data_IF_064646254911
#
_entry.id   IF_064646254911
#
_cell.length_a   1.000
_cell.length_b   1.000
_cell.length_c   1.000
_cell.angle_alpha   90.00
_cell.angle_beta   90.00
_cell.angle_gamma   90.00
#
_symmetry.space_group_name_H-M   'P 1'
#
loop_
_entity.id
_entity.type
_entity.pdbx_description
1 polymer ?
#
# COMPACT_ATOMS: atom_id res chain seq x y z
N UNK A 1 -2.39 28.42 48.62
CA UNK A 1 -2.13 27.06 49.22
C UNK A 1 -1.15 26.45 48.52
N UNK A 2 -0.33 25.67 49.43
CA UNK A 2 1.03 24.89 48.86
C UNK A 2 0.54 23.43 48.18
N UNK A 3 1.12 22.91 47.10
CA UNK A 3 0.50 21.86 46.47
C UNK A 3 1.13 20.80 47.05
N UNK A 4 0.24 19.19 47.49
CA UNK A 4 0.66 17.92 47.48
C UNK A 4 2.06 17.72 47.45
N UNK A 5 2.67 16.87 48.03
CA UNK A 5 4.09 16.74 47.85
C UNK A 5 3.73 16.05 46.45
N UNK A 6 4.79 15.82 45.62
CA UNK A 6 4.99 15.26 44.25
C UNK A 6 4.17 15.79 43.01
N UNK A 7 3.21 16.84 43.83
CA UNK A 7 1.94 17.31 42.39
C UNK A 7 3.01 18.36 41.35
N UNK A 8 4.60 18.79 41.62
CA UNK A 8 4.87 19.52 40.99
C UNK A 8 4.36 21.34 41.65
N UNK A 9 5.39 22.23 41.26
CA UNK A 9 5.10 23.43 41.49
C UNK A 9 5.38 24.20 40.17
N UNK A 10 5.02 25.83 40.54
CA UNK A 10 4.66 26.95 39.14
C UNK A 10 5.60 27.48 39.80
N UNK A 11 6.33 29.09 39.61
CA UNK A 11 6.97 29.80 39.52
C UNK A 11 6.81 30.60 38.45
N UNK A 12 7.49 32.25 39.27
CA UNK A 12 7.20 33.61 37.72
C UNK A 12 9.28 33.51 37.84
N UNK A 13 9.32 33.30 36.55
CA UNK A 13 11.29 33.46 36.41
C UNK A 13 11.49 35.07 36.33
N UNK A 14 12.03 35.49 36.93
CA UNK A 14 12.67 37.16 36.87
C UNK A 14 12.98 37.77 35.66
N UNK A 15 12.93 38.79 35.18
CA UNK A 15 13.49 39.32 33.56
C UNK A 15 11.89 39.34 32.64
N UNK A 16 12.50 40.33 32.17
CA UNK A 16 11.48 40.47 30.72
C UNK A 16 11.36 39.05 30.10
N UNK A 17 10.15 38.36 30.06
CA UNK A 17 10.10 37.22 29.47
C UNK A 17 8.78 37.25 28.70
N UNK A 18 8.48 36.46 27.57
CA UNK A 18 7.21 36.05 27.11
C UNK A 18 6.47 35.12 27.91
N UNK A 19 7.26 34.10 28.28
CA UNK A 19 6.51 32.97 29.15
C UNK A 19 7.50 33.06 30.33
N UNK A 20 7.02 33.75 31.31
CA UNK A 20 7.64 33.55 32.61
C UNK A 20 7.31 32.76 33.53
N UNK A 21 6.47 32.05 33.41
CA UNK A 21 5.96 31.33 34.56
C UNK A 21 6.19 29.83 33.91
N UNK A 22 7.20 28.90 34.76
CA UNK A 22 7.99 27.53 34.63
C UNK A 22 7.37 26.94 35.81
N UNK A 23 6.28 25.38 34.99
CA UNK A 23 5.68 24.49 35.19
C UNK A 23 7.40 23.14 35.63
N UNK A 24 7.04 23.11 36.72
CA UNK A 24 8.63 21.58 37.22
C UNK A 24 7.93 20.52 38.21
N UNK A 25 8.17 19.66 38.05
CA UNK A 25 8.55 18.52 38.55
C UNK A 25 9.21 18.16 39.69
N UNK A 26 9.47 17.44 40.60
CA UNK A 26 10.29 17.01 41.46
C UNK A 26 10.83 14.72 40.28
N UNK A 27 12.06 14.83 40.41
CA UNK A 27 12.41 13.69 39.52
C UNK A 27 13.29 12.65 41.09
N UNK A 28 13.50 13.10 41.18
CA UNK A 28 14.83 12.51 42.34
C UNK A 28 15.16 13.45 43.45
N UNK A 29 16.04 13.18 44.36
CA UNK A 29 17.80 13.35 44.62
C UNK A 29 18.61 13.33 43.94
N UNK A 30 20.04 13.81 44.16
CA UNK A 30 20.92 13.94 43.73
C UNK A 30 21.63 13.32 45.07
N UNK A 31 22.66 12.47 44.75
CA UNK A 31 23.21 12.04 45.99
C UNK A 31 24.05 13.24 47.36
N UNK A 32 23.97 13.88 46.87
CA UNK A 32 24.23 15.46 47.68
C UNK A 32 23.11 16.03 48.93
N UNK A 33 22.22 15.67 48.36
CA UNK A 33 20.73 15.45 48.22
C UNK A 33 19.45 17.12 48.50
N UNK A 34 19.85 17.41 46.84
CA UNK A 34 19.45 18.25 45.88
C UNK A 34 18.44 17.93 45.26
N UNK A 35 17.67 18.13 45.59
CA UNK A 35 16.33 18.05 45.06
C UNK A 35 16.26 18.22 43.34
N UNK A 36 16.17 17.07 42.52
CA UNK A 36 16.36 17.04 41.05
C UNK A 36 14.72 17.64 40.16
N UNK A 37 15.09 18.12 39.48
CA UNK A 37 13.46 18.89 38.64
C UNK A 37 13.56 18.37 37.23
N UNK A 38 12.29 18.40 36.50
CA UNK A 38 12.09 18.05 35.64
C UNK A 38 11.11 19.23 35.35
N UNK A 39 11.22 19.90 33.97
CA UNK A 39 10.67 20.99 33.45
C UNK A 39 9.86 20.49 32.47
N UNK A 40 8.18 20.53 32.63
CA UNK A 40 6.97 20.53 32.14
C UNK A 40 6.96 21.17 30.85
N UNK A 41 6.72 22.72 31.19
CA UNK A 41 6.99 23.44 29.82
C UNK A 41 6.90 25.32 30.55
N UNK A 42 7.10 26.07 30.07
CA UNK A 42 6.63 27.50 30.38
C UNK A 42 5.70 28.30 29.59
N UNK A 43 5.10 29.35 30.26
CA UNK A 43 3.97 29.55 30.31
C UNK A 43 3.61 31.25 30.11
N UNK A 44 3.22 31.86 29.66
CA UNK A 44 2.55 33.63 29.38
C UNK A 44 1.73 33.80 30.94
N UNK A 45 0.87 33.14 31.56
CA UNK A 45 -0.06 33.42 32.42
C UNK A 45 0.26 32.11 33.26
N UNK A 46 0.13 32.56 34.82
CA UNK A 46 0.04 31.90 36.34
C UNK A 46 -1.19 30.72 35.82
N UNK A 47 -2.21 31.20 35.57
CA UNK A 47 -3.31 30.36 34.82
C UNK A 47 -3.30 29.18 33.85
N UNK A 48 -2.68 28.96 32.81
CA UNK A 48 -2.17 28.35 32.03
C UNK A 48 -0.84 27.16 31.95
N UNK A 49 -0.16 27.71 33.25
CA UNK A 49 0.76 27.12 34.29
C UNK A 49 0.12 26.12 35.05
N UNK A 50 -0.93 26.73 35.66
CA UNK A 50 -1.28 25.75 36.69
C UNK A 50 -2.29 24.26 36.04
N UNK A 51 -3.10 25.04 35.35
CA UNK A 51 -4.02 24.05 34.05
C UNK A 51 -2.65 22.80 33.24
N UNK A 52 -1.86 23.42 32.82
CA UNK A 52 -0.65 21.93 32.07
C UNK A 52 -0.24 21.54 33.32
N UNK A 53 -0.03 22.04 34.44
CA UNK A 53 0.34 20.97 35.78
C UNK A 53 -0.83 20.21 35.92
N UNK A 54 -2.18 20.78 36.22
CA UNK A 54 -2.70 19.57 36.57
C UNK A 54 -3.00 18.47 35.55
N UNK A 55 -3.13 19.18 34.53
CA UNK A 55 -3.57 17.98 33.21
C UNK A 55 -2.23 16.78 33.02
N UNK A 56 -1.12 17.48 33.33
CA UNK A 56 -0.07 16.41 33.42
C UNK A 56 -0.16 15.46 34.88
N UNK A 57 -1.06 16.20 35.91
CA UNK A 57 -0.90 14.98 36.93
C UNK A 57 -2.08 14.40 36.65
N UNK A 58 -2.81 14.59 35.73
CA UNK A 58 -3.74 13.85 35.28
C UNK A 58 -3.78 12.38 34.07
N UNK A 59 -2.91 12.93 33.39
CA UNK A 59 -2.37 12.33 32.51
C UNK A 59 -0.74 12.52 32.50
N UNK A 60 0.28 11.62 32.94
CA UNK A 60 1.76 11.91 33.21
C UNK A 60 2.02 11.40 31.53
N UNK A 61 2.70 12.74 31.10
CA UNK A 61 3.13 12.02 29.61
C UNK A 61 4.77 12.12 29.90
N UNK A 62 5.67 11.10 29.25
CA UNK A 62 6.97 11.89 29.55
C UNK A 62 7.29 12.82 28.54
N UNK A 63 8.03 13.73 29.61
CA UNK A 63 8.48 15.42 28.95
C UNK A 63 9.16 14.80 27.59
N UNK A 64 10.24 14.64 27.72
CA UNK A 64 11.21 14.15 26.42
C UNK A 64 10.56 13.43 25.23
N UNK A 65 9.28 12.65 25.60
CA UNK A 65 8.74 12.12 24.25
C UNK A 65 7.90 13.14 23.82
N UNK A 66 7.45 14.11 24.64
CA UNK A 66 6.40 15.01 24.39
C UNK A 66 6.81 16.29 23.37
N UNK A 67 8.58 16.56 23.38
CA UNK A 67 8.91 17.35 22.12
C UNK A 67 9.19 16.64 20.86
N UNK A 68 8.88 15.95 20.82
CA UNK A 68 9.17 14.82 19.19
C UNK A 68 8.31 15.83 18.60
N UNK A 69 9.18 16.04 17.03
CA UNK A 69 8.24 16.88 16.43
C UNK A 69 7.73 15.22 15.05
N UNK A 70 6.83 15.69 14.50
CA UNK A 70 5.98 15.22 13.32
C UNK A 70 7.52 14.19 12.48
N UNK A 71 8.35 15.04 11.84
CA UNK A 71 9.92 14.47 11.19
C UNK A 71 10.12 13.65 12.57
N UNK A 72 10.84 13.46 13.37
CA UNK A 72 11.19 13.14 14.27
C UNK A 72 10.72 11.61 14.48
N UNK A 73 9.16 11.44 14.58
CA UNK A 73 8.23 10.32 15.08
C UNK A 73 8.27 9.66 13.64
N UNK A 74 8.19 9.93 12.53
CA UNK A 74 8.46 9.66 10.98
C UNK A 74 9.77 8.28 10.93
N UNK A 75 10.91 9.07 11.24
CA UNK A 75 11.93 9.02 10.95
C UNK A 75 12.23 7.69 12.23
N UNK A 76 12.37 7.52 13.02
CA UNK A 76 11.68 6.35 14.26
C UNK A 76 11.08 5.31 13.78
N UNK A 77 9.49 5.60 13.27
CA UNK A 77 8.71 5.13 12.67
C UNK A 77 9.17 4.10 11.28
N UNK A 78 9.58 4.92 10.77
CA UNK A 78 10.14 4.49 9.12
C UNK A 78 11.21 3.59 9.48
N UNK A 79 12.31 3.73 10.01
CA UNK A 79 13.20 2.65 10.31
C UNK A 79 12.83 1.02 11.14
N UNK A 80 11.87 1.75 12.21
CA UNK A 80 11.16 -0.17 12.27
C UNK A 80 10.41 -0.97 11.86
N UNK A 81 9.56 0.00 10.53
CA UNK A 81 8.36 -0.43 9.90
C UNK A 81 8.71 -0.52 8.64
N UNK A 82 9.87 0.08 8.05
CA UNK A 82 9.91 -0.16 6.49
C UNK A 82 10.34 -1.74 6.13
N UNK A 83 11.65 -2.47 7.41
CA UNK A 83 11.86 -3.59 7.16
C UNK A 83 10.66 -4.64 6.83
N UNK A 84 9.87 -4.38 7.76
CA UNK A 84 8.68 -5.46 7.54
C UNK A 84 7.74 -5.17 6.73
N UNK A 85 7.54 -4.09 5.69
CA UNK A 85 6.53 -3.91 4.31
C UNK A 85 7.49 -4.08 3.13
N UNK A 86 6.56 -4.19 2.18
CA UNK A 86 7.36 -4.08 0.79
C UNK A 86 7.43 -2.63 -0.15
N UNK A 87 8.49 -2.55 -0.69
CA UNK A 87 8.76 -1.55 -1.38
C UNK A 87 7.63 -0.34 -2.17
N UNK A 88 6.46 -1.30 -2.44
CA UNK A 88 5.70 -0.44 -2.78
C UNK A 88 5.03 0.62 -1.91
N UNK A 89 4.95 -0.50 -0.69
CA UNK A 89 4.04 0.38 0.57
C UNK A 89 5.23 1.28 1.07
N UNK A 90 6.27 1.12 1.34
CA UNK A 90 7.56 2.02 1.32
C UNK A 90 7.23 3.50 0.38
N UNK A 91 7.32 3.19 -1.21
CA UNK A 91 6.72 4.37 -1.90
C UNK A 91 5.76 5.23 -1.14
N UNK A 92 4.22 4.27 -0.97
CA UNK A 92 3.36 5.02 -0.72
C UNK A 92 3.28 5.79 0.45
N UNK A 93 3.91 5.29 1.46
CA UNK A 93 4.94 6.01 2.65
C UNK A 93 4.94 7.36 2.71
N UNK A 94 6.16 7.20 1.58
CA UNK A 94 6.95 8.41 1.06
C UNK A 94 5.78 8.92 0.22
N UNK A 95 5.10 9.05 -0.05
CA UNK A 95 4.58 9.69 -1.22
C UNK A 95 3.56 10.96 0.13
N UNK A 96 2.47 9.99 0.68
CA UNK A 96 1.92 10.55 2.29
C UNK A 96 2.89 11.34 2.77
N UNK A 97 4.28 11.26 3.04
CA UNK A 97 5.07 12.35 3.69
C UNK A 97 5.22 13.20 3.00
N UNK A 98 5.62 13.43 1.93
CA UNK A 98 6.11 14.32 1.30
C UNK A 98 4.86 15.57 1.14
N UNK A 99 3.50 15.28 1.30
CA UNK A 99 2.10 16.23 1.29
C UNK A 99 2.25 16.56 3.03
N UNK A 100 2.82 16.13 4.22
CA UNK A 100 2.84 16.29 5.70
C UNK A 100 3.85 17.27 6.08
N UNK A 101 4.76 18.36 4.50
CA UNK A 101 5.97 18.92 5.35
C UNK A 101 5.32 20.22 5.66
N UNK A 102 4.04 21.23 5.90
CA UNK A 102 3.65 21.68 7.02
C UNK A 102 3.75 21.06 8.45
N UNK A 103 3.79 20.38 8.68
CA UNK A 103 3.77 19.69 9.61
C UNK A 103 5.08 19.37 10.43
N UNK A 104 5.91 19.21 9.83
CA UNK A 104 7.57 18.19 10.34
C UNK A 104 7.91 19.39 11.02
N UNK A 105 8.19 20.45 12.03
CA UNK A 105 8.48 20.77 12.74
C UNK A 105 7.53 21.11 13.49
N UNK A 106 6.27 20.72 13.75
CA UNK A 106 5.71 20.87 14.93
C UNK A 106 5.77 19.54 16.43
N UNK A 107 5.67 19.63 16.95
CA UNK A 107 5.83 19.13 17.96
C UNK A 107 4.27 18.03 17.93
N UNK A 108 4.42 16.78 17.99
CA UNK A 108 3.34 15.79 17.91
C UNK A 108 2.36 15.63 18.52
N UNK A 109 2.42 15.54 19.95
CA UNK A 109 1.38 15.98 20.93
C UNK A 109 0.54 17.46 20.08
N UNK A 110 1.01 18.80 20.01
CA UNK A 110 0.40 19.69 19.32
C UNK A 110 -0.31 19.28 18.26
N UNK A 111 -0.39 18.36 17.57
CA UNK A 111 -0.93 17.87 16.15
C UNK A 111 -2.09 17.76 16.12
N UNK A 112 -3.41 18.28 15.72
CA UNK A 112 -4.61 17.99 16.16
C UNK A 112 -5.26 18.13 14.84
N UNK A 113 -6.62 17.92 14.51
CA UNK A 113 -7.21 17.15 12.73
C UNK A 113 -7.45 18.38 12.19
N UNK A 114 -7.38 19.73 12.67
CA UNK A 114 -7.29 20.95 11.61
C UNK A 114 -5.84 20.99 11.23
N UNK A 115 -4.94 20.75 11.61
CA UNK A 115 -3.09 20.92 10.97
C UNK A 115 -3.44 19.66 10.06
N UNK A 116 -3.94 17.98 10.31
CA UNK A 116 -3.92 17.65 9.44
C UNK A 116 -5.28 17.70 8.36
N UNK A 117 -6.15 17.43 8.43
CA UNK A 117 -7.25 18.04 7.29
C UNK A 117 -6.39 19.28 6.15
N UNK A 118 -6.34 20.35 7.18
CA UNK A 118 -5.13 21.63 5.89
C UNK A 118 -4.28 20.88 5.15
N UNK A 119 -3.68 19.95 5.55
CA UNK A 119 -2.80 18.64 4.67
C UNK A 119 -3.38 18.43 3.46
N UNK A 120 -4.54 17.30 3.54
CA UNK A 120 -5.70 17.20 2.89
C UNK A 120 -6.43 18.25 1.94
N UNK A 121 -6.88 19.12 2.45
CA UNK A 121 -7.39 20.24 1.51
C UNK A 121 -6.31 20.71 0.85
N UNK A 122 -5.60 21.14 0.74
CA UNK A 122 -4.36 21.91 0.50
C UNK A 122 -3.36 21.07 -0.54
N UNK A 123 -3.79 19.85 -0.73
CA UNK A 123 -2.89 18.92 -1.38
C UNK A 123 -3.03 19.05 -2.62
N UNK A 124 -4.73 19.34 -3.31
CA UNK A 124 -5.28 19.47 -4.32
C UNK A 124 -5.11 18.32 -5.41
N UNK A 125 -5.00 17.06 -4.81
CA UNK A 125 -4.82 15.73 -5.14
C UNK A 125 -5.79 14.95 -5.03
N UNK A 126 -6.34 13.66 -6.11
CA UNK A 126 -7.57 13.03 -5.95
C UNK A 126 -7.71 12.02 -4.81
N UNK A 127 -8.54 11.56 -4.87
CA UNK A 127 -9.09 10.69 -3.25
C UNK A 127 -7.75 9.62 -3.32
N UNK A 128 -7.16 8.91 -4.20
CA UNK A 128 -6.16 7.82 -3.97
C UNK A 128 -5.04 8.57 -3.45
N UNK A 129 -4.43 9.78 -3.76
CA UNK A 129 -3.46 10.52 -2.68
C UNK A 129 -3.82 10.51 -1.94
N UNK A 130 -4.99 11.52 -1.41
CA UNK A 130 -6.07 11.63 -0.11
C UNK A 130 -5.72 10.81 0.97
N UNK A 131 -5.82 9.32 0.38
CA UNK A 131 -6.12 8.24 1.45
C UNK A 131 -4.57 7.89 1.60
N UNK A 132 -4.07 7.93 0.56
CA UNK A 132 -2.26 7.47 1.10
C UNK A 132 -2.05 8.65 2.12
N UNK A 133 -2.09 9.66 2.24
CA UNK A 133 -1.64 10.80 3.40
C UNK A 133 -2.68 10.13 4.80
N UNK A 134 -3.96 10.31 4.62
CA UNK A 134 -4.52 9.74 5.95
C UNK A 134 -3.84 8.16 6.10
N UNK A 135 -3.53 7.27 5.49
CA UNK A 135 -2.94 6.07 5.50
C UNK A 135 -1.42 6.31 6.44
N UNK A 136 -0.72 6.57 6.03
CA UNK A 136 0.91 7.42 6.84
C UNK A 136 0.40 8.14 8.18
N UNK A 137 -0.42 8.93 8.53
CA UNK A 137 -1.35 9.82 9.33
C UNK A 137 -1.32 8.30 10.37
N UNK A 138 -2.57 7.81 9.92
CA UNK A 138 -3.42 6.74 10.87
C UNK A 138 -1.82 5.92 11.08
N UNK A 139 -0.54 5.50 10.83
CA UNK A 139 0.51 4.58 11.36
C UNK A 139 0.81 5.57 12.10
N UNK A 140 1.23 6.74 11.68
CA UNK A 140 2.35 7.57 12.85
C UNK A 140 1.18 7.73 13.69
N UNK A 141 0.09 7.87 13.83
CA UNK A 141 -0.61 7.87 15.55
C UNK A 141 -0.75 6.82 16.13
N UNK A 142 -0.84 5.51 15.35
CA UNK A 142 -0.88 4.33 16.40
C UNK A 142 0.57 3.95 16.61
N UNK A 143 1.40 4.60 16.10
CA UNK A 143 2.56 4.15 16.65
C UNK A 143 3.13 5.11 17.95
N UNK A 144 2.48 6.41 17.75
CA UNK A 144 2.68 7.44 18.78
C UNK A 144 1.79 7.06 19.94
N UNK A 145 0.98 6.59 20.02
CA UNK A 145 0.14 5.87 21.11
C UNK A 145 0.85 4.72 21.77
N UNK A 146 1.23 3.87 20.85
CA UNK A 146 2.18 2.69 21.34
C UNK A 146 3.40 3.04 21.98
N UNK A 147 3.67 4.37 21.71
CA UNK A 147 4.98 4.69 22.38
C UNK A 147 4.99 5.81 23.68
N UNK A 148 3.33 6.29 23.95
CA UNK A 148 3.14 6.72 24.75
C UNK A 148 3.43 8.71 24.12
N UNK A 149 3.47 9.10 23.10
CA UNK A 149 3.73 9.93 22.48
C UNK A 149 2.32 10.54 22.28
N UNK A 150 1.15 9.95 22.28
CA UNK A 150 -0.35 10.63 22.30
C UNK A 150 -1.06 9.44 23.06
N UNK A 151 -1.53 10.00 23.42
CA UNK A 151 -2.99 9.53 24.22
C UNK A 151 -4.51 9.56 22.87
N UNK A 152 -4.28 9.64 22.01
CA UNK A 152 -5.37 10.45 21.10
C UNK A 152 -5.44 10.21 20.08
N UNK A 153 -5.97 9.50 18.83
CA UNK A 153 -6.07 9.05 17.80
C UNK A 153 -6.71 10.50 16.99
N UNK A 154 -6.16 11.44 16.60
CA UNK A 154 -6.68 12.18 15.68
C UNK A 154 -7.34 12.31 14.27
N UNK A 155 -6.36 11.34 13.81
CA UNK A 155 -6.24 11.04 12.21
C UNK A 155 -7.34 10.28 12.16
N UNK A 156 -7.86 9.61 12.81
CA UNK A 156 -9.25 9.00 12.21
C UNK A 156 -10.72 10.38 12.14
N UNK A 157 -10.42 10.97 12.41
CA UNK A 157 -11.53 11.85 12.04
C UNK A 157 -11.07 12.74 11.04
N UNK A 158 -10.23 12.86 10.25
CA UNK A 158 -9.74 13.34 8.88
C UNK A 158 -11.02 12.58 7.60
N UNK A 159 -11.04 13.73 6.78
CA UNK A 159 -12.10 13.66 5.82
C UNK A 159 -11.49 13.54 4.72
N UNK A 160 -11.50 12.72 4.01
CA UNK A 160 -10.46 12.41 2.36
C UNK A 160 -11.16 12.58 1.18
N UNK A 161 -13.12 12.80 1.54
CA UNK A 161 -14.00 12.76 0.46
C UNK A 161 -14.73 11.72 0.04
N UNK A 162 -15.21 11.69 -1.02
CA UNK A 162 -15.72 10.58 -1.66
C UNK A 162 -14.72 10.05 -2.87
N UNK A 163 -14.57 9.02 -2.93
CA UNK A 163 -14.01 8.27 -4.08
C UNK A 163 -15.01 8.10 -5.34
N UNK A 164 -14.95 9.76 -6.02
CA UNK A 164 -15.82 9.63 -7.19
C UNK A 164 -14.84 9.16 -8.50
N UNK A 165 -13.82 8.84 -8.04
CA UNK A 165 -12.86 7.79 -9.62
C UNK A 165 -14.06 6.73 -9.72
N UNK A 166 -14.48 6.90 -11.33
CA UNK A 166 -15.02 6.24 -12.21
C UNK A 166 -14.02 5.16 -12.59
N UNK A 167 -14.80 3.62 -11.95
CA UNK A 167 -13.51 2.46 -12.32
C UNK A 167 -13.56 2.37 -14.11
N UNK A 168 -12.68 3.34 -14.70
CA UNK A 168 -12.62 3.33 -16.07
C UNK A 168 -11.82 1.85 -16.48
N UNK A 169 -12.75 0.23 -16.06
CA UNK A 169 -11.91 -0.92 -16.30
C UNK A 169 -13.11 -1.43 -17.23
N UNK A 170 -12.25 -1.38 -18.66
CA UNK A 170 -12.92 -2.09 -19.93
C UNK A 170 -12.36 -3.03 -19.99
N UNK A 171 -13.44 -4.60 -20.19
CA UNK A 171 -12.70 -5.62 -20.56
C UNK A 171 -12.40 -5.30 -22.43
N UNK A 172 -12.14 -5.89 -23.12
CA UNK A 172 -11.79 -6.15 -24.04
C UNK A 172 -12.54 -6.43 -24.75
N UNK A 173 -13.07 -6.06 -25.90
CA UNK A 173 -14.19 -6.35 -26.62
C UNK A 173 -14.33 -7.90 -27.74
N UNK A 174 -15.03 -8.45 -27.38
CA UNK A 174 -14.48 -9.44 -28.39
C UNK A 174 -13.90 -8.65 -30.24
N UNK A 175 -14.41 -8.04 -30.51
CA UNK A 175 -13.70 -7.48 -31.61
C UNK A 175 -12.40 -7.01 -31.96
N UNK A 176 -11.64 -6.36 -30.49
CA UNK A 176 -11.06 -6.24 -30.11
C UNK A 176 -9.90 -7.34 -29.85
N UNK A 177 -10.04 -8.46 -29.30
CA UNK A 177 -9.57 -9.71 -28.25
C UNK A 177 -9.72 -10.51 -30.84
N UNK A 178 -10.08 -10.27 -30.87
CA UNK A 178 -10.04 -10.50 -32.48
C UNK A 178 -9.09 -9.96 -33.49
N UNK A 179 -8.73 -8.49 -33.56
CA UNK A 179 -8.13 -7.44 -33.85
C UNK A 179 -6.40 -7.88 -33.21
N UNK A 180 -6.50 -8.36 -32.20
CA UNK A 180 -5.14 -9.05 -31.41
C UNK A 180 -4.82 -9.81 -32.27
N UNK A 181 -5.65 -10.92 -32.52
CA UNK A 181 -5.69 -12.67 -32.94
C UNK A 181 -4.75 -12.27 -34.31
N UNK A 182 -5.65 -10.80 -35.77
CA UNK A 182 -5.24 -10.55 -36.49
C UNK A 182 -4.08 -10.33 -36.72
N UNK A 183 -3.66 -9.83 -35.62
CA UNK A 183 -2.15 -8.99 -35.95
C UNK A 183 -0.83 -9.43 -35.29
N UNK A 184 -1.06 -10.46 -34.78
CA UNK A 184 0.00 -11.52 -34.24
C UNK A 184 1.18 -11.95 -34.70
N UNK A 185 1.53 -11.31 -36.33
CA UNK A 185 2.51 -11.77 -36.71
C UNK A 185 2.89 -10.67 -36.93
N UNK A 186 2.18 -9.52 -37.09
CA UNK A 186 2.75 -7.90 -37.44
C UNK A 186 3.43 -7.15 -36.45
N UNK A 187 3.35 -7.71 -34.87
CA UNK A 187 3.25 -7.15 -33.66
C UNK A 187 4.03 -7.77 -32.41
N UNK A 188 5.57 -7.23 -32.20
CA UNK A 188 5.86 -7.85 -30.98
C UNK A 188 5.25 -8.09 -29.86
N UNK A 189 5.35 -8.77 -29.36
CA UNK A 189 4.92 -8.96 -27.65
C UNK A 189 3.33 -9.10 -27.62
N UNK A 190 2.75 -9.17 -28.69
CA UNK A 190 1.20 -9.12 -29.14
C UNK A 190 0.63 -10.34 -28.59
N UNK A 191 1.07 -11.42 -28.64
CA UNK A 191 1.32 -12.55 -27.85
C UNK A 191 1.02 -12.95 -26.45
N UNK A 192 1.30 -11.51 -25.94
CA UNK A 192 1.60 -11.74 -23.94
C UNK A 192 0.38 -11.09 -23.89
N UNK A 193 -0.37 -10.02 -24.65
CA UNK A 193 -1.18 -9.38 -24.57
C UNK A 193 -2.59 -10.88 -24.35
N UNK A 194 -2.66 -11.43 -25.68
CA UNK A 194 -3.60 -12.98 -25.90
C UNK A 194 -3.30 -13.67 -24.45
N UNK A 195 -1.97 -14.36 -23.98
CA UNK A 195 -1.54 -14.65 -22.78
C UNK A 195 -2.48 -14.08 -21.40
N UNK A 196 -2.16 -12.93 -21.42
CA UNK A 196 -2.62 -12.72 -20.30
C UNK A 196 -4.35 -12.33 -20.15
N UNK A 197 -5.12 -12.27 -21.44
CA UNK A 197 -6.33 -12.66 -21.25
C UNK A 197 -6.92 -14.08 -21.64
N UNK A 198 -5.96 -14.82 -21.70
CA UNK A 198 -6.57 -16.35 -21.83
C UNK A 198 -5.88 -17.16 -20.41
N UNK A 199 -5.40 -16.31 -19.20
CA UNK A 199 -4.89 -17.07 -18.12
C UNK A 199 -5.04 -16.10 -17.15
N UNK A 200 -5.78 -14.74 -16.90
CA UNK A 200 -6.29 -13.94 -16.30
C UNK A 200 -4.86 -13.41 -15.40
N UNK A 201 -3.18 -13.72 -15.64
CA UNK A 201 -2.34 -13.37 -14.97
C UNK A 201 -1.66 -12.16 -14.76
N UNK A 202 -1.47 -11.29 -13.71
CA UNK A 202 -1.27 -9.94 -13.96
C UNK A 202 0.20 -9.95 -14.55
N UNK A 203 0.25 -8.84 -15.17
CA UNK A 203 1.81 -8.40 -16.05
C UNK A 203 2.60 -8.59 -15.29
N UNK A 204 2.93 -8.33 -13.97
CA UNK A 204 4.29 -8.58 -12.93
C UNK A 204 4.11 -10.28 -12.77
N UNK A 205 3.26 -11.01 -12.79
CA UNK A 205 3.24 -12.70 -12.55
C UNK A 205 3.42 -13.11 -13.82
N UNK A 206 3.08 -12.87 -14.98
CA UNK A 206 3.95 -13.10 -16.66
C UNK A 206 5.08 -13.03 -16.63
N UNK A 207 5.81 -11.50 -16.34
CA UNK A 207 7.08 -11.44 -16.44
C UNK A 207 7.85 -11.87 -15.05
N UNK A 208 7.52 -13.20 -14.31
CA UNK A 208 8.03 -13.43 -13.77
C UNK A 208 7.63 -14.97 -13.64
N UNK A 209 7.68 -15.86 -14.40
CA UNK A 209 6.67 -16.75 -14.56
C UNK A 209 8.57 -17.32 -15.13
N UNK A 210 8.92 -18.53 -14.47
CA UNK A 210 10.27 -19.06 -14.69
C UNK A 210 9.73 -19.99 -15.99
N UNK A 211 10.95 -20.30 -17.06
CA UNK A 211 10.07 -21.51 -18.08
C UNK A 211 10.07 -22.99 -17.14
N UNK A 212 11.35 -23.12 -16.26
CA UNK A 212 10.80 -24.43 -15.70
C UNK A 212 9.72 -25.28 -14.78
N UNK A 213 8.42 -23.44 -15.18
CA UNK A 213 7.55 -23.45 -13.97
C UNK A 213 6.18 -23.79 -15.43
N UNK A 214 6.76 -24.00 -16.77
CA UNK A 214 5.52 -24.20 -17.90
C UNK A 214 5.61 -25.77 -18.21
N UNK A 215 4.53 -26.23 -18.11
CA UNK A 215 4.01 -27.87 -18.29
C UNK A 215 3.62 -28.05 -19.61
N UNK A 216 3.90 -27.91 -20.65
CA UNK A 216 2.92 -27.26 -21.67
C UNK A 216 2.46 -28.77 -22.06
N UNK A 217 3.17 -29.82 -22.60
CA UNK A 217 2.06 -31.26 -22.67
C UNK A 217 1.15 -31.02 -21.58
N UNK A 218 1.15 -30.99 -20.41
CA UNK A 218 0.11 -30.65 -19.24
C UNK A 218 -0.69 -29.34 -19.02
N UNK A 219 -0.67 -28.32 -20.20
CA UNK A 219 -1.56 -27.84 -19.95
C UNK A 219 -1.59 -26.72 -19.12
N UNK A 220 -0.86 -26.79 -18.34
CA UNK A 220 -0.44 -25.50 -16.88
C UNK A 220 0.85 -25.20 -16.79
N UNK A 221 1.04 -24.00 -16.61
CA UNK A 221 1.67 -23.23 -15.51
C UNK A 221 2.23 -22.93 -14.50
N UNK A 222 2.79 -22.47 -13.29
CA UNK A 222 2.76 -22.02 -12.17
C UNK A 222 3.34 -20.95 -11.43
N UNK A 223 2.82 -20.27 -11.83
CA UNK A 223 3.10 -18.51 -10.55
C UNK A 223 2.28 -17.86 -9.80
N UNK A 224 2.52 -16.48 -9.79
CA UNK A 224 1.65 -15.87 -8.68
C UNK A 224 2.91 -15.26 -7.61
N UNK A 225 2.69 -14.00 -7.14
CA UNK A 225 3.90 -13.27 -6.40
C UNK A 225 3.13 -12.69 -5.45
N UNK A 226 2.12 -12.13 -5.62
CA UNK A 226 1.79 -10.89 -4.58
C UNK A 226 0.83 -11.08 -3.47
N UNK A 227 0.20 -12.82 -3.34
CA UNK A 227 -0.27 -12.78 -2.27
C UNK A 227 -0.41 -14.02 -1.90
N UNK A 228 -0.32 -14.59 -0.62
CA UNK A 228 -0.27 -16.18 -0.06
C UNK A 228 -1.06 -17.10 -0.92
N UNK A 229 -2.49 -16.79 -1.20
CA UNK A 229 -3.70 -17.55 -1.63
C UNK A 229 -2.97 -17.23 -3.33
N UNK A 230 -2.05 -16.77 -3.89
CA UNK A 230 -1.75 -16.29 -4.97
C UNK A 230 -0.70 -16.79 -5.50
N UNK A 231 0.36 -17.20 -4.45
CA UNK A 231 1.65 -17.62 -4.59
C UNK A 231 1.54 -19.18 -5.00
N UNK A 232 2.48 -19.78 -6.15
CA UNK A 232 2.44 -20.58 -6.57
C UNK A 232 1.39 -21.54 -7.41
N UNK A 233 0.09 -21.30 -7.59
CA UNK A 233 -1.06 -21.31 -8.02
C UNK A 233 -0.78 -21.97 -9.06
N UNK A 234 -1.40 -22.77 -9.78
CA UNK A 234 -1.92 -23.46 -10.88
C UNK A 234 -2.45 -22.42 -11.75
N UNK A 235 -2.17 -22.09 -12.82
CA UNK A 235 -2.66 -21.21 -14.07
C UNK A 235 -2.49 -22.38 -15.35
N UNK A 236 -4.15 -22.53 -15.78
CA UNK A 236 -4.42 -23.35 -16.68
C UNK A 236 -4.35 -22.36 -17.97
N UNK A 237 -3.77 -23.65 -19.33
CA UNK A 237 -3.29 -23.04 -20.45
C UNK A 237 -4.51 -23.25 -21.69
N UNK A 238 -4.95 -22.08 -21.80
CA UNK A 238 -6.17 -22.35 -23.13
C UNK A 238 -5.62 -22.53 -24.06
N UNK A 239 -6.35 -23.48 -25.47
CA UNK A 239 -5.95 -24.24 -25.99
C UNK A 239 -5.25 -23.22 -27.17
N UNK A 240 -6.05 -22.00 -27.65
CA UNK A 240 -5.64 -21.15 -28.22
C UNK A 240 -4.34 -19.98 -28.25
N UNK A 241 -3.46 -20.25 -26.45
CA UNK A 241 -3.18 -19.10 -26.36
C UNK A 241 -1.39 -20.73 -26.25
N UNK A 242 -1.67 -22.03 -26.40
CA UNK A 242 -0.54 -22.77 -26.75
C UNK A 242 0.42 -22.23 -27.58
N UNK A 243 0.35 -22.16 -28.73
CA UNK A 243 1.34 -21.58 -29.76
C UNK A 243 2.22 -20.87 -29.22
N UNK A 244 1.30 -19.85 -28.48
CA UNK A 244 1.96 -18.68 -27.94
C UNK A 244 2.86 -19.24 -27.32
N UNK A 245 2.43 -19.57 -26.01
CA UNK A 245 3.01 -19.93 -25.12
C UNK A 245 4.81 -20.94 -25.21
N UNK A 246 4.36 -21.63 -26.39
CA UNK A 246 5.40 -23.02 -27.09
C UNK A 246 6.24 -21.80 -27.55
N UNK A 247 5.89 -20.36 -28.70
CA UNK A 247 6.97 -19.95 -28.95
C UNK A 247 7.97 -19.17 -28.14
N UNK A 248 7.10 -19.11 -26.82
CA UNK A 248 8.23 -18.25 -25.74
C UNK A 248 9.09 -19.06 -25.26
N UNK A 249 8.58 -20.55 -24.63
CA UNK A 249 9.22 -21.82 -23.98
C UNK A 249 10.47 -21.98 -24.89
N UNK A 250 10.45 -22.06 -26.41
CA UNK A 250 10.92 -22.75 -27.37
C UNK A 250 12.44 -21.89 -27.35
N UNK A 251 12.31 -20.51 -26.69
CA UNK A 251 13.96 -19.15 -26.38
C UNK A 251 14.38 -19.56 -25.76
N UNK A 252 14.26 -21.02 -24.90
CA UNK A 252 15.64 -21.84 -23.68
C UNK A 252 15.83 -20.34 -22.99
N UNK A 253 15.31 -19.26 -22.56
CA UNK A 253 15.57 -18.12 -21.51
C UNK A 253 14.91 -18.77 -19.91
N UNK A 254 15.88 -18.04 -19.06
CA UNK A 254 15.29 -18.38 -17.72
C UNK A 254 13.78 -18.20 -17.19
N UNK A 255 13.59 -16.86 -17.68
CA UNK A 255 11.73 -16.40 -17.77
C UNK A 255 11.68 -16.79 -19.24
N UNK A 256 9.70 -17.36 -19.06
CA UNK A 256 8.98 -17.27 -19.90
C UNK A 256 8.73 -16.19 -21.01
N UNK A 257 8.68 -15.15 -20.45
CA UNK A 257 8.43 -13.79 -21.54
C UNK A 257 9.48 -12.72 -21.10
N UNK A 258 10.92 -12.97 -21.54
CA UNK A 258 12.04 -11.73 -21.71
C UNK A 258 12.05 -10.71 -22.66
N UNK A 259 12.84 -9.78 -22.52
CA UNK A 259 13.33 -8.36 -23.15
C UNK A 259 14.10 -9.20 -24.94
N UNK A 260 14.63 -8.40 -25.80
CA UNK A 260 15.20 -8.60 -27.03
C UNK A 260 16.83 -9.45 -26.43
N UNK A 261 17.10 -8.63 -25.64
CA UNK A 261 18.64 -9.21 -24.76
C UNK A 261 18.44 -10.63 -23.92
N UNK A 262 16.98 -11.00 -23.62
CA UNK A 262 16.59 -11.85 -23.48
C UNK A 262 16.68 -12.41 -22.00
N UNK A 263 16.53 -10.78 -21.23
CA UNK A 263 16.75 -10.69 -20.08
C UNK A 263 15.38 -10.59 -19.35
N UNK A 264 15.29 -10.19 -18.21
CA UNK A 264 13.86 -10.18 -17.38
C UNK A 264 13.13 -8.87 -17.77
N UNK A 265 12.11 -8.87 -18.53
CA UNK A 265 11.65 -7.35 -18.81
C UNK A 265 11.07 -6.99 -17.08
N UNK A 266 11.37 -5.46 -16.61
CA UNK A 266 10.21 -4.62 -15.78
C UNK A 266 9.04 -3.70 -16.60
N UNK A 267 8.29 -3.81 -15.28
CA UNK A 267 6.64 -4.07 -15.86
C UNK A 267 6.78 -2.39 -16.30
N UNK A 268 7.43 -1.41 -15.67
CA UNK A 268 7.42 -0.10 -16.29
C UNK A 268 7.87 -0.26 -17.94
N UNK A 269 8.66 -1.04 -18.10
CA UNK A 269 9.46 -1.01 -19.61
C UNK A 269 8.76 -1.62 -20.33
N UNK A 270 7.88 -2.65 -19.93
CA UNK A 270 7.18 -4.25 -20.41
C UNK A 270 5.57 -2.78 -20.67
N UNK A 271 5.32 -1.82 -20.43
CA UNK A 271 4.39 -0.94 -20.20
C UNK A 271 4.55 -0.33 -21.20
N UNK A 272 5.18 0.82 -20.81
CA UNK A 272 5.78 1.82 -21.84
C UNK A 272 6.14 1.50 -23.02
N UNK A 273 6.78 0.26 -23.47
CA UNK A 273 7.30 -0.19 -24.88
C UNK A 273 6.87 -0.84 -25.62
N UNK A 274 5.78 -1.86 -24.93
CA UNK A 274 5.26 -3.16 -25.35
C UNK A 274 3.83 -3.05 -25.41
N UNK A 275 3.21 -3.04 -24.70
CA UNK A 275 1.45 -2.90 -24.40
C UNK A 275 0.97 -1.38 -24.68
N UNK A 276 1.66 -0.44 -24.54
CA UNK A 276 1.00 1.00 -24.56
C UNK A 276 1.38 1.33 -26.54
N UNK A 277 2.19 1.18 -27.31
CA UNK A 277 2.75 0.67 -28.38
C UNK A 277 1.52 0.21 -28.81
N UNK A 278 1.21 -1.31 -28.46
CA UNK A 278 0.64 -2.32 -29.02
C UNK A 278 -0.84 -1.24 -29.23
N UNK A 279 -1.47 -1.21 -28.08
CA UNK A 279 -2.63 -0.18 -28.21
C UNK A 279 -2.96 0.72 -29.01
N UNK A 280 -1.93 2.08 -29.23
CA UNK A 280 -1.85 3.40 -29.99
C UNK A 280 -1.72 2.49 -31.62
N UNK A 281 -0.69 1.93 -31.98
CA UNK A 281 -1.15 1.15 -33.18
C UNK A 281 -2.44 0.83 -33.37
N UNK A 282 -3.08 -0.09 -32.52
CA UNK A 282 -4.71 -0.38 -33.03
C UNK A 282 -5.50 -0.01 -32.19
N UNK A 283 -5.19 1.01 -32.26
CA UNK A 283 -6.36 2.52 -31.45
C UNK A 283 -7.19 1.94 -30.74
N UNK A 284 -6.90 1.05 -29.62
CA UNK A 284 -7.39 0.78 -28.14
C UNK A 284 -6.97 1.21 -26.94
N UNK A 285 -7.82 1.16 -26.21
CA UNK A 285 -7.62 2.53 -25.13
C UNK A 285 -7.74 1.46 -23.79
N UNK A 286 -6.84 0.63 -23.12
CA UNK A 286 -6.94 -0.22 -22.26
C UNK A 286 -5.31 -0.22 -21.68
N UNK A 287 -4.95 -0.35 -20.31
CA UNK A 287 -4.51 -0.88 -19.73
C UNK A 287 -3.93 -2.01 -19.19
N UNK A 288 -3.18 -2.41 -19.13
CA UNK A 288 -2.42 -4.18 -18.84
C UNK A 288 -3.59 -4.78 -17.34
N UNK A 289 -3.75 -4.30 -17.13
CA UNK A 289 -4.90 -4.72 -15.75
C UNK A 289 -6.49 -5.30 -16.52
N UNK A 290 -6.69 -4.55 -17.42
CA UNK A 290 -7.83 -4.93 -18.16
C UNK A 290 -7.96 -5.98 -18.83
N UNK A 291 -6.40 -6.84 -18.98
CA UNK A 291 -6.51 -7.94 -19.99
C UNK A 291 -7.34 -9.48 -18.46
N UNK A 292 -6.84 -8.83 -17.47
CA UNK A 292 -7.25 -9.49 -16.50
C UNK A 292 -8.69 -9.69 -16.32
N UNK A 293 -9.34 -8.56 -16.43
CA UNK A 293 -10.85 -8.00 -15.71
C UNK A 293 -11.58 -8.41 -17.23
N UNK A 294 -10.99 -8.77 -18.34
CA UNK A 294 -11.39 -9.16 -19.61
C UNK A 294 -11.82 -11.25 -19.46
N UNK A 295 -10.26 -11.54 -18.99
CA UNK A 295 -10.73 -12.89 -18.32
C UNK A 295 -11.45 -13.10 -17.42
N UNK A 296 -11.69 -12.89 -16.55
CA UNK A 296 -12.72 -12.71 -15.31
C UNK A 296 -14.39 -12.57 -16.23
N UNK A 297 -14.38 -11.51 -16.92
CA UNK A 297 -15.84 -11.16 -17.68
C UNK A 297 -15.82 -12.46 -18.85
N UNK A 298 -14.87 -12.76 -19.73
CA UNK A 298 -15.05 -14.15 -20.66
C UNK A 298 -15.62 -15.69 -19.59
N UNK A 299 -14.72 -15.64 -18.46
CA UNK A 299 -15.06 -16.70 -17.93
C UNK A 299 -16.51 -17.10 -17.28
N UNK A 300 -16.79 -15.81 -16.45
CA UNK A 300 -18.25 -15.67 -16.15
C UNK A 300 -19.23 -15.58 -17.05
N UNK A 301 -19.04 -14.97 -18.01
CA UNK A 301 -20.57 -14.96 -19.75
C UNK A 301 -20.10 -16.82 -19.98
N UNK A 302 -19.41 -17.61 -20.03
CA UNK A 302 -18.71 -18.74 -20.25
C UNK A 302 -19.64 -19.58 -19.34
N UNK A 303 -20.23 -19.45 -18.33
CA UNK A 303 -20.82 -20.16 -17.22
C UNK A 303 -19.82 -20.71 -16.28
N UNK A 304 -18.11 -20.35 -16.27
CA UNK A 304 -17.36 -21.57 -15.31
C UNK A 304 -17.42 -21.22 -13.82
N UNK A 305 -17.52 -22.09 -13.39
CA UNK A 305 -18.05 -22.60 -11.18
C UNK A 305 -17.00 -20.95 -11.50
N UNK A 306 -17.49 -20.17 -10.37
CA UNK A 306 -16.85 -19.30 -9.53
C UNK A 306 -15.72 -19.25 -8.86
N UNK A 307 -15.21 -20.45 -8.15
CA UNK A 307 -14.22 -21.00 -7.66
C UNK A 307 -13.08 -21.32 -8.50
N UNK A 308 -13.42 -22.09 -8.86
CA UNK A 308 -12.12 -22.28 -10.45
C UNK A 308 -11.55 -20.57 -11.01
N UNK A 309 -12.95 -19.71 -10.77
CA UNK A 309 -12.64 -18.24 -11.49
C UNK A 309 -11.56 -17.50 -10.54
N UNK A 310 -11.86 -17.48 -9.17
CA UNK A 310 -11.17 -17.25 -7.80
C UNK A 310 -9.80 -17.94 -8.03
N UNK A 311 -9.67 -19.32 -8.14
CA UNK A 311 -8.88 -19.98 -8.12
C UNK A 311 -7.11 -19.56 -9.04
N UNK A 312 -8.15 -19.19 -10.22
CA UNK A 312 -6.96 -19.02 -11.49
C UNK A 312 -6.62 -17.67 -11.24
N UNK A 313 -7.37 -16.77 -10.59
CA UNK A 313 -7.03 -15.70 -10.83
C UNK A 313 -6.12 -15.33 -9.01
N UNK A 314 -6.12 -16.46 -8.02
CA UNK A 314 -5.20 -16.15 -7.24
C UNK A 314 -5.72 -15.44 -6.62
N UNK A 315 -7.24 -14.97 -6.29
CA UNK A 315 -8.32 -13.89 -5.09
C UNK A 315 -8.17 -15.05 -3.74
N UNK A 316 -8.02 -14.01 -2.53
CA UNK A 316 -8.08 -14.57 -1.53
C UNK A 316 -8.97 -14.73 -1.25
N UNK A 317 -10.34 -16.34 -0.67
CA UNK A 317 -11.06 -16.62 -0.42
C UNK A 317 -11.44 -16.36 0.81
N UNK A 318 -12.70 -15.31 1.32
CA UNK A 318 -13.06 -14.47 2.17
C UNK A 318 -13.99 -16.06 3.00
N UNK A 319 -14.45 -16.63 2.56
CA UNK A 319 -15.25 -18.10 2.79
C UNK A 319 -14.51 -19.10 3.52
N UNK A 320 -14.75 -19.62 4.43
CA UNK A 320 -14.29 -21.02 4.62
C UNK A 320 -14.52 -22.43 4.27
N UNK A 321 -15.48 -22.27 3.78
CA UNK A 321 -16.08 -23.25 2.73
C UNK A 321 -15.12 -23.67 1.41
N UNK A 322 -14.56 -22.24 0.91
CA UNK A 322 -13.76 -22.45 0.12
C UNK A 322 -12.45 -22.86 0.43
N UNK A 323 -12.21 -22.88 1.81
CA UNK A 323 -10.58 -23.55 2.04
C UNK A 323 -10.78 -25.18 2.25
N UNK A 324 -12.28 -25.50 2.34
CA UNK A 324 -12.19 -26.70 2.32
C UNK A 324 -12.01 -27.79 0.82
N UNK A 325 -12.51 -27.23 -0.04
CA UNK A 325 -12.03 -27.58 -1.24
C UNK A 325 -10.73 -27.44 -2.37
N UNK A 326 -9.78 -27.13 -1.23
CA UNK A 326 -8.72 -27.10 -1.73
C UNK A 326 -8.22 -27.81 -2.90
N UNK A 327 -8.47 -29.28 -2.90
CA UNK A 327 -7.95 -29.74 -4.46
C UNK A 327 -8.77 -30.16 -5.36
N UNK A 328 -9.13 -28.59 -6.19
CA UNK A 328 -9.56 -29.09 -7.14
C UNK A 328 -8.81 -29.66 -8.13
N UNK A 329 -8.55 -30.78 -9.10
CA UNK A 329 -7.86 -30.92 -9.73
C UNK A 329 -7.16 -30.05 -10.80
N UNK A 330 -6.36 -30.25 -11.62
CA UNK A 330 -5.39 -29.32 -12.65
C UNK A 330 -6.33 -29.32 -14.04
N UNK A 331 -7.03 -30.91 -14.14
CA UNK A 331 -8.02 -31.08 -15.28
C UNK A 331 -8.99 -30.34 -15.28
N UNK A 332 -10.04 -30.09 -13.63
CA UNK A 332 -11.11 -29.04 -13.87
C UNK A 332 -11.20 -27.67 -14.13
N UNK A 333 -9.46 -27.12 -13.98
CA UNK A 333 -9.04 -25.78 -14.02
C UNK A 333 -8.76 -26.33 -15.51
N UNK A 334 -8.58 -26.70 -16.27
CA UNK A 334 -8.04 -26.75 -17.88
C UNK A 334 -9.13 -26.57 -18.50
N UNK A 335 -10.45 -27.79 -17.83
CA UNK A 335 -11.85 -27.43 -18.39
C UNK A 335 -12.65 -26.30 -18.26
N UNK A 336 -12.58 -25.68 -17.10
CA UNK A 336 -12.90 -24.46 -16.82
C UNK A 336 -12.25 -23.58 -17.88
N UNK A 337 -11.22 -23.34 -18.35
CA UNK A 337 -10.48 -22.04 -18.92
C UNK A 337 -11.21 -22.49 -20.66
N UNK A 338 -11.51 -24.02 -21.22
CA UNK A 338 -11.99 -24.38 -22.34
C UNK A 338 -13.16 -24.00 -22.79
N UNK A 339 -13.88 -23.47 -21.74
CA UNK A 339 -15.40 -23.07 -21.45
C UNK A 339 -15.17 -21.54 -22.52
N UNK A 340 -13.66 -20.74 -23.05
CA UNK A 340 -13.70 -19.89 -23.32
C UNK A 340 -13.84 -19.47 -24.92
N UNK A 341 -14.58 -19.40 -25.78
CA UNK A 341 -14.84 -19.40 -27.23
C UNK A 341 -13.09 -18.77 -28.12
#
# INVERSE_FOLDING_TARGET
MKNPNGYGSIYKLSGKRRKPYIVRRTIGWSDEGKQLYQTIGYYETRILAMSALADYNINPYDIEKSKITFSELYDKWSKEHFPKVSDNAIVNYKVGYKYCKPLYDMKFIDIRKNHMQSVIDNSGKAYPTRKLIKTLLNQLYNYAIENDVSTKKYSQYIDIGKNEGKLNRKPFSKDEIQLLFDNEKNLDYIDTILIMIYTGLRIGELLTIKRDNVFIDKRYMIGGIKTEAGKNRVIPIHEKIVPYIKKWYDKNTTWLVTNFKQEQMQYSNYKREKFDNIMEKLRMEHNPHDTRHTFASLMDSAGANKLCIKRIMGHASQDLTDKVYTHKDISELIEAVNLLE
#
